data_IF_833542470269
#
_entry.id   IF_833542470269
#
_cell.length_a   1.000
_cell.length_b   1.000
_cell.length_c   1.000
_cell.angle_alpha   90.00
_cell.angle_beta   90.00
_cell.angle_gamma   90.00
#
_symmetry.space_group_name_H-M   'P 1'
#
loop_
_entity.id
_entity.type
_entity.pdbx_description
1 polymer ?
#
# COMPACT_ATOMS: atom_id res chain seq x y z
N UNK A 1 60.57 38.56 19.38
CA UNK A 1 59.18 38.40 18.35
C UNK A 1 57.97 37.42 18.77
N UNK A 2 56.97 38.38 19.38
CA UNK A 2 55.89 37.43 19.73
C UNK A 2 54.92 37.16 18.49
N UNK A 3 55.39 35.87 18.00
CA UNK A 3 54.26 35.35 17.32
C UNK A 3 52.89 34.58 18.23
N UNK A 4 51.75 35.24 18.39
CA UNK A 4 50.57 34.68 19.03
C UNK A 4 50.09 33.60 17.92
N UNK A 5 50.12 32.16 18.38
CA UNK A 5 49.55 31.30 18.07
C UNK A 5 48.07 31.46 18.08
N UNK A 6 47.68 31.34 17.02
CA UNK A 6 45.66 31.40 16.97
C UNK A 6 45.36 30.11 17.06
N UNK A 7 44.71 30.06 18.55
CA UNK A 7 44.25 28.61 18.27
C UNK A 7 43.38 27.92 17.02
N UNK A 8 43.46 27.26 16.55
CA UNK A 8 42.90 26.26 15.14
C UNK A 8 42.00 25.83 16.08
N UNK A 9 42.40 25.45 17.41
CA UNK A 9 41.07 24.03 17.91
C UNK A 9 39.28 23.96 18.01
N UNK A 10 38.75 25.21 17.85
CA UNK A 10 37.30 25.22 18.23
C UNK A 10 36.75 25.46 16.98
N UNK A 11 37.12 25.78 15.93
CA UNK A 11 36.32 25.48 14.50
C UNK A 11 36.74 24.40 14.14
N UNK A 12 37.72 23.17 14.02
CA UNK A 12 37.30 21.78 13.81
C UNK A 12 36.28 20.97 14.07
N UNK A 13 36.99 21.04 15.71
CA UNK A 13 35.22 20.77 16.68
C UNK A 13 33.96 21.23 15.97
N UNK A 14 33.42 22.65 15.76
CA UNK A 14 32.33 22.69 15.36
C UNK A 14 31.89 21.95 13.94
N UNK A 15 33.10 22.07 13.25
CA UNK A 15 32.97 21.38 11.56
C UNK A 15 32.70 19.85 11.94
N UNK A 16 33.03 19.12 13.12
CA UNK A 16 33.27 18.14 12.61
C UNK A 16 31.75 17.51 13.37
N UNK A 17 30.78 18.46 14.56
CA UNK A 17 30.10 18.00 15.09
C UNK A 17 28.43 18.74 14.47
N UNK A 18 29.05 19.13 13.49
CA UNK A 18 27.77 19.60 12.39
C UNK A 18 27.82 18.51 11.46
N UNK A 19 29.09 18.47 10.80
CA UNK A 19 28.62 16.82 9.68
C UNK A 19 28.28 15.78 10.31
N UNK A 20 28.41 15.47 11.53
CA UNK A 20 27.65 14.62 12.29
C UNK A 20 25.88 14.62 12.47
N UNK A 21 25.59 15.86 12.72
CA UNK A 21 24.28 16.72 12.32
C UNK A 21 23.32 15.78 11.20
N UNK A 22 24.18 16.50 10.15
CA UNK A 22 23.76 15.96 8.87
C UNK A 22 23.70 14.44 8.38
N UNK A 23 24.25 13.83 8.95
CA UNK A 23 24.79 12.32 8.34
C UNK A 23 23.50 11.51 9.02
N UNK A 24 22.72 12.27 9.65
CA UNK A 24 21.61 11.31 10.47
C UNK A 24 20.87 10.83 9.14
N UNK A 25 20.41 9.69 9.15
CA UNK A 25 19.08 9.34 8.48
C UNK A 25 18.16 10.71 8.37
N UNK A 26 17.86 10.98 7.69
CA UNK A 26 16.70 11.90 7.53
C UNK A 26 15.24 10.71 6.81
N UNK A 27 14.44 10.81 7.93
CA UNK A 27 13.73 9.46 6.98
C UNK A 27 13.00 10.37 5.75
N UNK A 28 13.33 9.97 4.81
CA UNK A 28 12.61 10.41 3.43
C UNK A 28 11.84 9.52 3.57
N UNK A 29 10.08 10.36 3.18
CA UNK A 29 8.85 9.81 2.95
C UNK A 29 9.26 9.49 1.59
N UNK A 30 9.99 8.44 1.06
CA UNK A 30 9.79 7.86 -0.38
C UNK A 30 8.73 6.96 -0.69
N UNK A 31 9.13 6.04 -1.94
CA UNK A 31 7.96 5.23 -1.86
C UNK A 31 8.99 4.20 -1.60
N UNK A 32 8.34 3.13 -0.79
CA UNK A 32 8.25 1.85 -0.19
C UNK A 32 8.53 0.56 -1.13
N UNK A 33 7.59 1.31 -2.68
CA UNK A 33 7.47 0.19 -3.94
C UNK A 33 8.72 -0.27 -4.29
N UNK A 34 9.12 -1.84 -4.66
CA UNK A 34 10.47 -2.39 -4.84
C UNK A 34 11.88 -1.81 -3.75
N UNK A 35 11.33 -1.59 -2.43
CA UNK A 35 12.45 -0.64 -1.82
C UNK A 35 13.31 -1.45 -0.83
N UNK A 36 12.78 -3.02 -1.17
CA UNK A 36 13.76 -4.08 -0.92
C UNK A 36 13.93 -5.21 -0.93
N UNK A 37 14.97 -6.33 -1.07
CA UNK A 37 15.62 -7.70 -1.85
C UNK A 37 14.37 -8.64 -1.51
N UNK A 38 13.01 -8.09 -0.41
CA UNK A 38 11.99 -8.98 -0.15
C UNK A 38 10.79 -8.76 -1.32
N UNK A 39 10.78 -7.50 -1.57
CA UNK A 39 9.60 -7.07 -2.49
C UNK A 39 10.26 -7.04 -4.05
N UNK A 40 11.37 -7.49 -4.12
CA UNK A 40 11.89 -7.53 -5.08
C UNK A 40 11.72 -9.00 -6.00
N UNK A 41 11.68 -9.71 -4.61
CA UNK A 41 11.80 -11.48 -5.29
C UNK A 41 9.97 -11.94 -4.85
N UNK A 42 9.40 -11.11 -4.81
CA UNK A 42 8.09 -11.40 -4.25
C UNK A 42 6.74 -10.16 -4.92
N UNK A 43 7.18 -9.93 -5.66
CA UNK A 43 5.92 -8.79 -5.81
C UNK A 43 4.30 -9.33 -5.50
N UNK A 44 4.11 -10.09 -5.78
CA UNK A 44 3.22 -10.50 -4.70
C UNK A 44 2.66 -10.01 -3.83
N UNK A 45 3.57 -9.91 -3.01
CA UNK A 45 3.66 -8.71 -1.28
C UNK A 45 3.88 -7.68 -1.66
N UNK A 46 4.60 -7.04 -2.68
CA UNK A 46 4.87 -5.38 -2.57
C UNK A 46 3.96 -4.74 -3.00
N UNK A 47 3.55 -3.65 -2.09
CA UNK A 47 2.30 -2.94 -2.08
C UNK A 47 2.83 -1.71 -2.84
N UNK A 48 1.82 -1.54 -3.98
CA UNK A 48 1.96 -0.13 -4.86
C UNK A 48 1.52 0.95 -4.29
N UNK A 49 0.24 0.64 -3.86
CA UNK A 49 -1.05 1.78 -3.43
C UNK A 49 -1.90 1.12 -2.54
N UNK A 50 -2.43 2.14 -2.00
CA UNK A 50 -3.36 2.14 -0.81
C UNK A 50 -4.56 3.50 -1.29
N UNK A 51 -5.93 3.01 -1.57
CA UNK A 51 -7.36 3.79 -2.11
C UNK A 51 -8.39 3.58 -0.69
N UNK A 52 -8.84 4.55 0.07
CA UNK A 52 -10.10 4.82 1.04
C UNK A 52 -10.89 5.59 0.40
N UNK A 53 -11.82 5.30 -0.20
CA UNK A 53 -13.22 5.96 -0.52
C UNK A 53 -14.38 5.85 -0.30
N UNK A 54 -15.20 6.73 -0.30
CA UNK A 54 -16.87 5.94 0.03
C UNK A 54 -17.57 5.62 -1.44
N UNK A 55 -17.95 4.81 -1.44
CA UNK A 55 -18.45 4.05 -2.81
C UNK A 55 -19.76 4.99 -3.50
N UNK A 56 -19.04 5.57 -5.23
CA UNK A 56 -19.79 6.12 -5.50
C UNK A 56 -21.25 5.83 -6.01
N UNK A 57 -21.65 4.38 -5.78
CA UNK A 57 -22.74 3.85 -5.78
C UNK A 57 -23.66 3.97 -4.70
N UNK A 58 -22.50 3.65 -3.42
CA UNK A 58 -23.99 3.94 -2.10
C UNK A 58 -22.68 4.63 -1.34
N UNK A 59 -23.80 6.00 -0.85
CA UNK A 59 -22.69 6.67 0.37
C UNK A 59 -22.75 6.41 1.71
N UNK A 60 -23.15 4.96 1.96
CA UNK A 60 -23.04 4.58 3.36
C UNK A 60 -21.78 3.02 3.03
N UNK A 61 -21.26 2.99 1.96
CA UNK A 61 -20.08 2.17 1.95
C UNK A 61 -18.88 2.74 1.87
N UNK A 62 -18.18 1.87 2.44
CA UNK A 62 -16.54 2.25 2.14
C UNK A 62 -15.97 1.55 1.24
N UNK A 63 -15.11 1.91 0.30
CA UNK A 63 -13.84 0.83 -0.40
C UNK A 63 -12.62 0.84 -0.16
N UNK A 64 -12.00 -0.14 -0.20
CA UNK A 64 -10.38 -0.45 0.28
C UNK A 64 -10.07 -0.94 -0.63
N UNK A 65 -8.50 -0.54 -1.67
CA UNK A 65 -8.27 -0.90 -2.27
C UNK A 65 -6.43 -1.04 -2.06
N UNK A 66 -6.37 -2.43 -2.29
CA UNK A 66 -4.77 -2.75 -2.08
C UNK A 66 -4.45 -3.02 -3.26
N UNK A 67 -3.11 -2.46 -3.73
CA UNK A 67 -2.68 -2.53 -4.85
C UNK A 67 -1.58 -3.31 -4.59
N UNK A 68 -0.92 -4.56 -5.49
CA UNK A 68 0.51 -5.12 -5.34
C UNK A 68 0.27 -5.45 -6.98
N UNK A 69 2.29 -6.13 -6.74
CA UNK A 69 2.59 -6.70 -8.42
C UNK A 69 2.27 -5.68 -9.39
N UNK A 70 3.20 -4.53 -9.33
CA UNK A 70 2.87 -3.59 -10.70
C UNK A 70 2.96 -4.46 -11.52
N UNK A 71 2.97 -3.79 -12.84
CA UNK A 71 2.61 -4.63 -14.37
C UNK A 71 2.20 -6.00 -14.78
N UNK A 72 1.55 -6.54 -13.72
CA UNK A 72 1.04 -8.16 -13.54
C UNK A 72 -0.08 -8.62 -14.58
N UNK A 73 0.37 -9.81 -15.02
CA UNK A 73 -0.67 -10.05 -15.92
C UNK A 73 -1.73 -11.59 -15.95
N UNK A 74 -2.18 -11.74 -16.35
CA UNK A 74 -3.56 -12.52 -16.47
C UNK A 74 -3.67 -13.67 -15.75
N UNK A 75 -2.18 -14.02 -15.48
CA UNK A 75 -1.77 -15.13 -14.64
C UNK A 75 -0.83 -15.00 -13.35
N UNK A 76 -0.55 -13.76 -12.93
CA UNK A 76 -0.03 -13.59 -11.65
C UNK A 76 -0.84 -14.24 -10.60
N UNK A 77 -0.30 -13.85 -9.70
CA UNK A 77 -0.75 -14.67 -8.03
C UNK A 77 -0.30 -13.95 -6.78
N UNK A 78 -1.14 -13.87 -6.46
CA UNK A 78 -0.95 -13.05 -4.98
C UNK A 78 -0.05 -14.36 -3.96
N UNK A 79 0.72 -13.70 -2.98
CA UNK A 79 1.69 -14.28 -2.90
C UNK A 79 1.30 -15.25 -1.62
N UNK A 80 1.52 -17.03 -1.28
CA UNK A 80 0.48 -17.55 -0.20
C UNK A 80 1.72 -17.70 1.20
N UNK A 81 2.57 -16.97 1.11
CA UNK A 81 3.99 -16.33 2.30
C UNK A 81 3.50 -15.03 2.90
N UNK A 82 2.57 -14.33 2.47
CA UNK A 82 2.21 -13.47 3.43
C UNK A 82 0.14 -12.80 3.60
N UNK A 83 0.36 -12.13 4.73
CA UNK A 83 -1.25 -11.48 4.84
C UNK A 83 -1.38 -10.27 4.76
N UNK A 84 -2.20 -9.78 3.68
CA UNK A 84 -2.59 -8.18 3.81
C UNK A 84 -3.78 -7.64 4.32
N UNK A 85 -3.00 -6.70 5.13
CA UNK A 85 -3.75 -6.03 6.37
C UNK A 85 -4.12 -4.46 5.85
N UNK A 86 -5.39 -4.43 5.76
CA UNK A 86 -5.79 -2.66 6.17
C UNK A 86 -5.87 -2.59 7.29
N UNK A 87 -5.25 -1.58 7.77
CA UNK A 87 -5.57 -1.48 9.53
C UNK A 87 -6.00 0.04 9.30
N UNK A 88 -7.43 -0.08 10.37
CA UNK A 88 -8.34 1.08 10.40
C UNK A 88 -8.57 1.65 11.59
N UNK A 89 -8.26 2.81 11.92
CA UNK A 89 -7.89 3.26 13.24
C UNK A 89 -8.99 5.02 13.35
N UNK A 90 -9.95 4.32 14.38
CA UNK A 90 -10.57 5.66 14.76
C UNK A 90 -9.59 7.11 14.93
N UNK A 91 -10.12 8.53 14.04
CA UNK A 91 -10.00 9.41 14.90
C UNK A 91 -10.90 10.20 15.38
N UNK A 92 -10.68 10.22 16.83
CA UNK A 92 -11.59 10.86 17.78
C UNK A 92 -11.41 12.30 17.94
N UNK A 93 -10.88 13.33 17.60
CA UNK A 93 -10.30 14.56 16.96
C UNK A 93 -9.88 14.85 15.78
N UNK A 94 -11.29 15.26 15.02
CA UNK A 94 -10.81 15.60 14.11
C UNK A 94 -10.04 16.99 13.95
N UNK A 95 -9.77 18.12 14.70
CA UNK A 95 -8.58 18.49 14.71
C UNK A 95 -7.34 18.48 14.92
N UNK A 96 -7.00 16.77 15.37
CA UNK A 96 -5.76 16.87 15.87
C UNK A 96 -5.28 15.60 14.89
N UNK A 97 -6.43 14.87 13.82
CA UNK A 97 -6.22 13.38 12.78
C UNK A 97 -5.53 12.96 13.85
N UNK A 98 -5.40 12.32 15.24
CA UNK A 98 -4.37 11.34 15.57
C UNK A 98 -5.27 10.25 15.43
N UNK A 99 -4.65 9.60 14.72
CA UNK A 99 -5.57 7.69 14.97
C UNK A 99 -5.13 7.00 16.64
N UNK A 100 -6.24 6.64 16.82
CA UNK A 100 -6.55 5.97 18.29
C UNK A 100 -5.59 4.37 17.96
N UNK A 101 -4.60 4.37 18.89
CA UNK A 101 -3.37 3.06 18.88
C UNK A 101 -4.04 2.09 19.14
N UNK A 102 -5.20 2.36 20.05
CA UNK A 102 -5.79 1.23 20.89
C UNK A 102 -7.19 0.44 20.45
N UNK A 103 -7.81 0.68 19.56
CA UNK A 103 -9.08 0.98 19.23
C UNK A 103 -8.93 0.18 17.30
N UNK A 104 -7.93 -0.54 16.87
CA UNK A 104 -7.64 -0.78 15.56
C UNK A 104 -8.49 -1.74 15.19
N UNK A 105 -8.94 -1.30 14.16
CA UNK A 105 -10.26 -2.30 13.36
C UNK A 105 -9.37 -3.07 12.14
N UNK A 106 -9.59 -4.23 11.83
CA UNK A 106 -8.49 -5.01 10.51
C UNK A 106 -9.84 -5.46 9.79
N UNK A 107 -9.20 -5.58 8.00
CA UNK A 107 -9.14 -6.54 7.16
C UNK A 107 -7.70 -7.25 6.64
N UNK A 108 -8.20 -8.72 6.75
CA UNK A 108 -7.03 -9.13 6.69
C UNK A 108 -7.41 -10.50 5.44
N UNK A 109 -6.81 -9.91 4.39
CA UNK A 109 -6.84 -11.23 3.22
C UNK A 109 -5.57 -12.07 3.48
N UNK A 110 -5.90 -13.55 3.35
CA UNK A 110 -4.96 -14.04 3.10
C UNK A 110 -4.77 -15.25 1.76
N UNK A 111 -3.75 -15.60 1.28
CA UNK A 111 -4.12 -16.34 0.21
C UNK A 111 -3.48 -17.37 0.13
N UNK A 112 -4.30 -18.92 0.18
CA UNK A 112 -3.74 -20.18 -0.21
C UNK A 112 -3.79 -21.15 -1.19
N UNK A 113 -3.70 -22.32 -1.21
CA UNK A 113 -3.90 -23.17 -2.12
C UNK A 113 -3.28 -22.58 -3.49
N UNK A 114 -3.53 -23.87 -4.47
CA UNK A 114 -2.84 -23.85 -5.91
C UNK A 114 -1.42 -23.65 -6.02
N UNK A 115 -1.23 -23.77 -7.27
CA UNK A 115 0.29 -23.62 -7.71
C UNK A 115 0.67 -23.27 -9.11
N UNK A 116 1.71 -22.65 -9.18
CA UNK A 116 1.67 -22.02 -10.59
C UNK A 116 1.61 -22.39 -12.15
N UNK A 117 1.54 -24.28 -12.02
CA UNK A 117 1.11 -24.58 -13.18
C UNK A 117 0.39 -26.14 -12.75
N UNK A 118 0.61 -26.16 -11.45
CA UNK A 118 -0.28 -27.68 -11.21
C UNK A 118 -1.50 -28.02 -10.58
N UNK A 119 -2.02 -26.62 -10.54
CA UNK A 119 -3.09 -26.40 -9.13
C UNK A 119 -3.87 -24.62 -9.56
N UNK A 120 -5.08 -25.11 -10.73
CA UNK A 120 -5.06 -23.76 -10.85
C UNK A 120 -5.78 -22.36 -9.84
N UNK A 121 -6.21 -23.31 -8.93
CA UNK A 121 -7.35 -22.83 -7.65
C UNK A 121 -6.09 -22.08 -7.16
N UNK A 122 -6.50 -20.89 -6.85
CA UNK A 122 -6.01 -19.99 -5.31
C UNK A 122 -7.22 -19.37 -4.77
N UNK A 123 -7.29 -19.90 -3.30
CA UNK A 123 -8.55 -19.50 -2.57
C UNK A 123 -7.91 -18.21 -1.84
N UNK A 124 -8.64 -16.89 -1.59
CA UNK A 124 -8.37 -15.98 -0.85
C UNK A 124 -9.79 -16.38 0.32
N UNK A 125 -9.18 -15.99 1.53
CA UNK A 125 -9.43 -15.85 2.67
C UNK A 125 -9.64 -14.31 3.57
N UNK A 126 -11.00 -13.86 3.47
CA UNK A 126 -10.54 -12.18 3.99
C UNK A 126 -11.68 -12.02 5.15
N UNK A 127 -10.83 -11.92 6.56
CA UNK A 127 -11.37 -11.72 7.90
C UNK A 127 -11.30 -10.24 8.06
N UNK A 128 -12.52 -9.42 8.31
CA UNK A 128 -13.04 -8.33 8.90
C UNK A 128 -13.69 -8.17 10.02
N UNK A 129 -12.72 -7.90 10.55
CA UNK A 129 -12.46 -7.45 12.11
C UNK A 129 -12.69 -6.13 12.66
N UNK A 130 -14.40 -5.85 13.13
CA UNK A 130 -14.66 -4.30 13.14
C UNK A 130 -15.11 -4.47 14.94
N UNK A 131 -15.29 -3.48 15.67
CA UNK A 131 -15.84 -3.06 16.26
C UNK A 131 -17.39 -3.73 16.39
N UNK A 132 -17.89 -4.00 15.64
CA UNK A 132 -19.65 -4.38 15.49
C UNK A 132 -19.48 -5.83 15.27
N UNK A 133 -18.32 -6.59 15.14
CA UNK A 133 -18.29 -7.87 15.08
C UNK A 133 -16.98 -8.47 14.03
N UNK A 134 -17.38 -9.56 14.06
CA UNK A 134 -16.11 -10.47 13.42
C UNK A 134 -16.68 -11.39 11.99
N UNK A 135 -16.09 -11.05 10.90
CA UNK A 135 -16.78 -11.78 9.43
C UNK A 135 -15.93 -12.60 8.98
N UNK A 136 -16.51 -13.48 8.29
CA UNK A 136 -15.04 -14.17 7.26
C UNK A 136 -15.55 -14.14 5.93
N UNK A 137 -15.52 -14.34 5.15
CA UNK A 137 -15.16 -14.29 3.30
C UNK A 137 -14.03 -15.37 2.64
N UNK A 138 -14.91 -16.37 1.94
CA UNK A 138 -14.01 -16.95 1.12
C UNK A 138 -14.26 -17.28 -0.11
N UNK A 139 -13.54 -16.99 -1.19
CA UNK A 139 -13.93 -17.16 -2.51
C UNK A 139 -12.69 -17.74 -3.50
N UNK A 140 -12.77 -18.16 -4.42
CA UNK A 140 -11.43 -18.30 -5.64
C UNK A 140 -11.31 -17.15 -6.03
N UNK A 141 -9.90 -16.92 -5.98
CA UNK A 141 -8.77 -15.60 -6.96
C UNK A 141 -8.45 -16.20 -8.33
N UNK A 142 -8.53 -17.08 -8.31
CA UNK A 142 -8.25 -18.20 -9.93
C UNK A 142 -8.98 -18.66 -10.66
N UNK A 143 -9.57 -18.76 -12.20
CA UNK A 143 -10.08 -19.77 -13.07
C UNK A 143 -9.51 -20.75 -13.34
N UNK A 144 -10.03 -21.87 -13.53
CA UNK A 144 -9.44 -22.81 -14.21
C UNK A 144 -8.63 -23.09 -15.22
N UNK A 145 -8.36 -22.04 -16.02
CA UNK A 145 -7.83 -20.85 -17.15
C UNK A 145 -6.80 -20.52 -16.48
N UNK A 146 -6.21 -20.34 -15.15
CA UNK A 146 -5.08 -19.62 -14.53
C UNK A 146 -5.69 -18.35 -14.46
N UNK A 147 -6.58 -17.63 -14.88
CA UNK A 147 -6.85 -16.56 -14.65
C UNK A 147 -6.82 -15.76 -13.76
N UNK A 148 -6.21 -14.44 -13.23
CA UNK A 148 -6.75 -14.23 -12.19
C UNK A 148 -7.92 -13.34 -11.81
N UNK A 149 -9.12 -13.34 -10.89
CA UNK A 149 -10.18 -12.88 -10.79
C UNK A 149 -10.77 -13.48 -10.14
N UNK A 150 -11.37 -13.08 -9.21
CA UNK A 150 -12.64 -13.80 -8.42
C UNK A 150 -13.14 -12.70 -7.09
N UNK A 151 -14.22 -13.09 -6.60
CA UNK A 151 -14.66 -12.05 -5.91
C UNK A 151 -16.02 -13.04 -5.17
N UNK A 152 -16.22 -12.56 -3.67
CA UNK A 152 -16.82 -13.22 -2.67
C UNK A 152 -18.19 -11.93 -2.12
N UNK A 153 -19.19 -12.40 -1.72
CA UNK A 153 -19.95 -11.43 -0.56
C UNK A 153 -20.93 -12.20 0.17
N UNK A 154 -20.72 -11.39 1.26
CA UNK A 154 -21.77 -12.55 2.47
C UNK A 154 -22.59 -10.89 2.96
N UNK A 155 -23.67 -10.68 3.18
CA UNK A 155 -23.98 -9.60 3.77
C UNK A 155 -24.06 -8.38 3.40
N UNK A 156 -23.16 -7.36 3.91
CA UNK A 156 -23.29 -6.08 3.54
C UNK A 156 -21.27 -6.23 3.05
N UNK A 157 -20.67 -6.98 3.36
CA UNK A 157 -19.34 -7.42 2.94
C UNK A 157 -18.92 -7.59 1.38
N UNK A 158 -18.56 -7.08 0.93
CA UNK A 158 -17.82 -7.52 -0.73
C UNK A 158 -16.15 -7.75 -1.10
N UNK A 159 -15.57 -8.42 -1.31
CA UNK A 159 -14.56 -8.63 -2.01
C UNK A 159 -13.94 -9.19 -3.16
N UNK A 160 -12.93 -8.13 -3.87
CA UNK A 160 -12.89 -9.13 -5.12
C UNK A 160 -11.00 -8.99 -5.02
N UNK A 161 -10.34 -9.81 -5.85
CA UNK A 161 -8.90 -10.17 -5.59
C UNK A 161 -8.66 -10.51 -7.25
N UNK A 162 -7.83 -10.09 -7.90
CA UNK A 162 -7.13 -10.42 -9.23
C UNK A 162 -6.68 -9.00 -9.85
N UNK A 163 -6.51 -9.27 -11.49
CA UNK A 163 -6.08 -8.91 -12.22
C UNK A 163 -6.91 -7.04 -12.60
N UNK A 164 -6.27 -5.83 -12.59
CA UNK A 164 -7.05 -4.97 -12.69
C UNK A 164 -6.30 -3.67 -13.81
N UNK A 165 -6.74 -3.15 -14.29
CA UNK A 165 -6.34 -1.91 -14.84
C UNK A 165 -5.48 -1.05 -14.08
N UNK A 166 -4.71 -0.58 -13.99
CA UNK A 166 -3.38 0.15 -12.86
C UNK A 166 -4.25 1.40 -13.11
N UNK A 167 -4.66 1.85 -11.47
CA UNK A 167 -5.24 3.08 -11.22
C UNK A 167 -4.48 4.27 -11.11
N UNK A 168 -3.04 4.20 -11.04
CA UNK A 168 -2.48 5.07 -10.58
C UNK A 168 -1.92 6.26 -11.68
N UNK A 169 -1.91 6.88 -12.06
CA UNK A 169 -1.73 8.47 -12.64
C UNK A 169 -0.34 8.41 -12.73
N UNK A 170 0.93 8.37 -13.38
CA UNK A 170 1.96 8.97 -13.14
C UNK A 170 2.58 9.29 -14.62
N UNK A 171 2.75 10.28 -15.24
CA UNK A 171 3.64 11.11 -16.04
C UNK A 171 4.83 10.43 -15.89
N UNK A 172 5.65 9.08 -16.21
CA UNK A 172 6.84 8.74 -15.66
C UNK A 172 7.68 9.15 -16.45
N UNK A 173 7.29 9.57 -17.87
CA UNK A 173 8.70 10.47 -18.60
C UNK A 173 8.98 11.83 -18.04
N UNK A 174 7.82 12.85 -17.25
CA UNK A 174 8.15 14.27 -16.53
C UNK A 174 8.68 13.40 -15.19
N UNK A 175 8.64 12.12 -14.58
CA UNK A 175 9.18 12.03 -13.34
C UNK A 175 10.56 11.54 -13.60
N UNK A 176 10.69 10.93 -14.30
CA UNK A 176 12.39 10.70 -15.03
C UNK A 176 13.20 11.65 -15.00
N UNK A 177 12.62 12.93 -15.85
CA UNK A 177 13.27 14.28 -16.33
C UNK A 177 13.01 14.81 -14.93
N UNK A 178 12.63 14.78 -14.06
CA UNK A 178 12.43 16.05 -12.95
C UNK A 178 13.37 14.72 -11.86
N UNK A 179 13.61 13.94 -11.58
CA UNK A 179 14.65 12.89 -11.19
C UNK A 179 16.22 13.53 -11.56
N UNK A 180 16.14 13.43 -12.74
CA UNK A 180 17.76 14.20 -13.21
C UNK A 180 17.51 15.34 -13.53
N UNK A 181 17.05 16.34 -12.31
CA UNK A 181 17.29 17.30 -12.62
C UNK A 181 17.06 18.74 -13.59
N UNK A 182 15.93 18.10 -14.28
CA UNK A 182 15.45 18.94 -16.02
C UNK A 182 13.98 19.55 -15.26
N UNK A 183 14.06 20.03 -15.74
CA UNK A 183 12.61 21.25 -15.82
C UNK A 183 11.86 20.45 -16.27
N UNK A 184 10.27 19.82 -15.70
CA UNK A 184 8.95 20.05 -16.64
C UNK A 184 8.07 20.69 -16.83
N UNK A 185 8.11 20.54 -18.67
CA UNK A 185 6.94 21.77 -18.71
C UNK A 185 5.80 21.73 -18.29
N UNK A 186 4.77 22.34 -18.36
CA UNK A 186 3.43 22.66 -17.91
C UNK A 186 2.40 22.23 -18.51
N UNK A 187 2.77 21.73 -19.46
CA UNK A 187 1.73 21.06 -20.54
C UNK A 187 0.50 19.70 -19.84
N UNK A 188 -0.70 19.34 -20.50
CA UNK A 188 -1.32 18.31 -19.40
C UNK A 188 -0.58 17.16 -19.74
N UNK A 189 -0.52 16.28 -18.48
CA UNK A 189 0.52 15.07 -18.17
C UNK A 189 -0.02 13.41 -18.92
N UNK A 190 1.12 12.86 -19.17
CA UNK A 190 0.41 11.95 -20.04
C UNK A 190 0.42 10.25 -18.70
N UNK A 191 -0.49 9.63 -19.11
CA UNK A 191 -0.22 8.51 -18.11
C UNK A 191 0.46 7.33 -18.66
N UNK A 192 1.70 7.87 -18.03
CA UNK A 192 2.50 6.54 -18.50
C UNK A 192 2.41 4.89 -17.99
N UNK A 193 1.11 4.98 -17.27
CA UNK A 193 0.99 3.44 -16.74
C UNK A 193 -0.30 3.00 -17.72
N UNK A 194 -0.91 3.97 -18.35
CA UNK A 194 -2.18 3.70 -19.14
C UNK A 194 -1.80 2.29 -19.96
N UNK A 195 -2.70 0.92 -20.27
CA UNK A 195 -2.70 0.02 -20.44
C UNK A 195 -1.86 -0.67 -19.82
N UNK A 196 -1.17 -1.16 -18.50
CA UNK A 196 -0.98 -1.89 -17.76
C UNK A 196 -1.96 -2.21 -16.33
N UNK A 197 -1.39 -3.05 -16.51
CA UNK A 197 -2.21 -4.13 -15.32
C UNK A 197 -1.91 -4.03 -14.12
N UNK A 198 -2.66 -3.65 -12.81
CA UNK A 198 -2.09 -4.38 -11.44
C UNK A 198 -2.32 -5.18 -10.98
N UNK A 199 -2.26 -6.07 -9.63
CA UNK A 199 -3.05 -7.10 -9.03
C UNK A 199 -4.12 -6.57 -7.81
N UNK A 200 -4.60 -6.54 -7.69
CA UNK A 200 -5.64 -5.73 -6.68
C UNK A 200 -6.30 -6.76 -5.64
N UNK A 201 -6.27 -6.63 -4.56
CA UNK A 201 -7.70 -6.53 -3.56
C UNK A 201 -8.68 -5.62 -3.10
N UNK A 202 -9.87 -5.59 -3.28
CA UNK A 202 -10.49 -5.02 -3.62
C UNK A 202 -11.70 -5.14 -1.96
N UNK A 203 -11.90 -4.29 -1.28
CA UNK A 203 -13.16 -4.52 -0.20
C UNK A 203 -14.00 -3.74 0.17
N UNK A 204 -15.63 -3.68 -0.18
CA UNK A 204 -16.35 -3.26 0.46
C UNK A 204 -17.28 -3.75 1.45
N UNK A 205 -17.18 -2.71 2.40
CA UNK A 205 -18.28 -3.48 3.75
C UNK A 205 -18.99 -1.45 4.11
N UNK A 206 -20.23 -1.88 4.93
CA UNK A 206 -20.84 -0.53 5.27
C UNK A 206 -20.28 -0.02 6.74
N UNK A 207 -20.05 1.27 6.28
CA UNK A 207 -19.91 2.35 6.99
C UNK A 207 -20.18 2.46 8.39
N UNK A 208 -21.41 1.48 8.80
CA UNK A 208 -21.75 1.26 10.18
C UNK A 208 -21.27 0.36 10.93
N UNK A 209 -20.32 -0.56 10.35
CA UNK A 209 -19.80 -1.54 11.06
C UNK A 209 -18.52 -1.19 11.89
N UNK A 210 -18.28 0.53 11.42
CA UNK A 210 -17.09 1.18 11.75
C UNK A 210 -16.85 1.70 13.31
N UNK A 211 -16.29 1.89 13.91
CA UNK A 211 -15.90 2.39 15.24
C UNK A 211 -16.57 3.74 15.43
N UNK A 212 -16.03 4.38 13.99
CA UNK A 212 -16.28 6.08 13.92
C UNK A 212 -16.33 5.92 12.93
N UNK A 213 -17.00 7.44 12.80
CA UNK A 213 -16.95 8.22 10.90
C UNK A 213 -15.96 8.50 10.23
N UNK A 214 -14.71 8.74 11.38
CA UNK A 214 -13.68 9.26 10.61
C UNK A 214 -12.62 8.46 11.09
N UNK A 215 -11.81 8.09 10.06
CA UNK A 215 -10.53 6.94 9.96
C UNK A 215 -9.49 7.40 9.10
N UNK A 216 -8.23 6.93 10.51
CA UNK A 216 -7.29 6.76 9.25
C UNK A 216 -6.81 4.87 8.66
N UNK A 217 -6.41 4.95 7.09
CA UNK A 217 -6.84 3.56 7.03
C UNK A 217 -4.71 3.29 6.62
N UNK A 218 -4.52 2.09 6.68
CA UNK A 218 -3.51 1.96 6.54
C UNK A 218 -3.34 0.54 5.83
N UNK A 219 -2.24 0.25 4.86
CA UNK A 219 -1.89 -1.27 4.04
C UNK A 219 -0.66 -1.76 4.75
N UNK A 220 -0.77 -2.90 4.94
CA UNK A 220 0.59 -3.50 5.53
C UNK A 220 0.75 -5.04 4.57
N UNK A 221 1.50 -5.27 4.14
CA UNK A 221 1.60 -7.09 3.98
C UNK A 221 2.69 -7.41 5.04
N UNK A 222 2.32 -8.58 5.89
CA UNK A 222 2.77 -9.42 7.16
C UNK A 222 3.14 -10.54 6.73
N UNK A 223 4.90 -11.13 6.97
CA UNK A 223 5.28 -12.18 6.28
C UNK A 223 4.81 -13.67 6.97
N UNK A 224 4.42 -14.67 6.85
CA UNK A 224 4.37 -15.98 7.69
C UNK A 224 5.53 -16.76 7.98
#
# INVERSE_FOLDING_TARGET
MNRTSFALKPLAFALAVAAVAFSAPRETLASDHADGLKTAVDLGADITDLFAFTSPKDPNKMVLIMNVHALSFSQSRFSNSADYKFRIRPIENAQTLKPSASKEETVVCSFAKGAFLVAPKQQATCVFNFASGKETLTFDTRSDKFTAGGSGEKGDIRAFAGVRSDPWFLDLGRTVKLSNGELADRTPGKNGLNGSNILSIVVEFNKSRLASPLVAVAAQTVRK
#
